data_IF_752806498697
#
_entry.id   IF_752806498697
#
_cell.length_a   1.000
_cell.length_b   1.000
_cell.length_c   1.000
_cell.angle_alpha   90.00
_cell.angle_beta   90.00
_cell.angle_gamma   90.00
#
_symmetry.space_group_name_H-M   'P 1'
#
loop_
_entity.id
_entity.type
_entity.pdbx_description
1 polymer ?
#
# COMPACT_ATOMS: atom_id res chain seq x y z
N UNK A 1 2.07 50.15 -28.97
CA UNK A 1 1.63 48.63 -29.46
C UNK A 1 2.83 48.01 -28.63
N UNK A 2 1.82 47.29 -27.35
CA UNK A 2 2.56 46.15 -26.06
C UNK A 2 1.92 45.15 -26.16
N UNK A 3 1.66 44.03 -26.79
CA UNK A 3 0.88 42.70 -26.70
C UNK A 3 2.07 41.83 -25.87
N UNK A 4 1.40 41.79 -24.85
CA UNK A 4 2.37 40.73 -23.62
C UNK A 4 0.87 39.84 -23.68
N UNK A 5 1.24 38.66 -24.93
CA UNK A 5 0.51 37.82 -24.85
C UNK A 5 1.42 36.77 -23.61
N UNK A 6 1.43 36.60 -22.93
CA UNK A 6 1.65 35.55 -21.72
C UNK A 6 1.19 34.01 -22.34
N UNK A 7 2.04 33.61 -23.46
CA UNK A 7 1.82 31.85 -23.27
C UNK A 7 1.54 31.14 -21.76
N UNK A 8 0.23 31.11 -21.42
CA UNK A 8 0.24 30.19 -20.76
C UNK A 8 0.25 29.02 -21.74
N UNK A 9 1.28 28.62 -21.75
CA UNK A 9 1.59 26.95 -21.73
C UNK A 9 1.48 26.04 -20.85
N UNK A 10 -0.23 25.72 -20.85
CA UNK A 10 -0.62 24.50 -20.25
C UNK A 10 0.62 23.44 -20.16
N UNK A 11 0.80 23.31 -18.80
CA UNK A 11 1.61 21.71 -18.94
C UNK A 11 1.29 21.15 -19.77
N UNK A 12 1.42 20.61 -20.54
CA UNK A 12 1.36 19.37 -21.74
C UNK A 12 1.19 18.12 -21.60
N UNK A 13 1.57 17.99 -20.19
CA UNK A 13 0.94 16.84 -19.52
C UNK A 13 0.56 16.98 -17.97
N UNK A 14 -0.44 16.56 -17.42
CA UNK A 14 -0.48 16.37 -16.28
C UNK A 14 -0.22 14.85 -15.56
N UNK A 15 1.17 15.17 -14.96
CA UNK A 15 1.48 13.72 -14.12
C UNK A 15 0.68 13.18 -12.92
N UNK A 16 0.59 11.61 -12.95
CA UNK A 16 -0.10 11.45 -12.18
C UNK A 16 0.57 10.51 -11.15
N UNK A 17 0.43 9.55 -10.09
CA UNK A 17 0.42 9.03 -9.64
C UNK A 17 -0.58 8.00 -8.97
N UNK A 18 0.16 6.35 -9.71
CA UNK A 18 -1.42 5.58 -9.23
C UNK A 18 -1.85 4.79 -7.71
N UNK A 19 -2.87 4.82 -7.48
CA UNK A 19 -2.82 4.27 -5.93
C UNK A 19 -3.68 2.93 -5.85
N UNK A 20 -3.70 2.34 -4.94
CA UNK A 20 -4.89 1.27 -4.63
C UNK A 20 -4.94 0.78 -3.38
N UNK A 21 -5.98 0.95 -2.60
CA UNK A 21 -6.24 -0.34 -1.16
C UNK A 21 -4.78 -1.80 -1.54
N UNK A 22 -4.50 -1.63 -0.47
CA UNK A 22 -4.02 -3.15 -0.74
C UNK A 22 -4.83 -4.41 -0.21
N UNK A 23 -6.15 -3.94 0.53
CA UNK A 23 -8.07 -4.65 -0.11
C UNK A 23 -8.20 -5.08 -0.87
N UNK A 24 -7.95 -4.33 -1.79
CA UNK A 24 -8.35 -4.33 -3.48
C UNK A 24 -8.98 -3.43 -3.80
N UNK A 25 -9.36 -3.56 -4.92
CA UNK A 25 -10.19 -2.10 -5.61
C UNK A 25 -9.98 -1.58 -6.64
N UNK A 26 -10.31 -0.44 -6.77
CA UNK A 26 -10.01 0.46 -8.02
C UNK A 26 -8.60 1.20 -7.67
N UNK A 27 -7.71 1.04 -9.11
CA UNK A 27 -6.69 2.29 -9.16
C UNK A 27 -7.24 3.41 -9.69
N UNK A 28 -6.80 4.13 -8.83
CA UNK A 28 -7.45 5.86 -8.79
C UNK A 28 -5.69 6.67 -8.92
N UNK A 29 -6.05 7.56 -9.43
CA UNK A 29 -4.40 8.25 -9.78
C UNK A 29 -4.90 9.95 -9.17
N UNK A 30 -3.82 10.46 -9.00
CA UNK A 30 -3.53 11.65 -7.92
C UNK A 30 -2.61 12.51 -8.69
N UNK A 31 -3.02 13.74 -8.93
CA UNK A 31 -1.99 14.59 -9.82
C UNK A 31 -1.17 14.85 -8.89
N UNK A 32 0.14 14.87 -9.54
CA UNK A 32 1.58 15.25 -8.84
C UNK A 32 1.98 16.93 -9.07
N UNK A 33 2.28 17.45 -7.85
CA UNK A 33 2.86 18.69 -7.87
C UNK A 33 4.45 19.11 -8.22
N UNK A 34 4.47 19.61 -9.09
CA UNK A 34 5.92 19.96 -9.58
C UNK A 34 6.48 21.15 -8.42
N UNK A 35 7.67 20.42 -7.09
CA UNK A 35 8.14 21.41 -6.69
C UNK A 35 9.38 21.96 -7.10
N UNK A 36 9.33 23.04 -7.53
CA UNK A 36 10.41 23.91 -7.93
C UNK A 36 11.71 24.01 -6.82
N UNK A 37 11.16 24.00 -6.12
CA UNK A 37 12.40 24.49 -4.93
C UNK A 37 13.32 23.50 -4.55
N UNK A 38 12.84 22.24 -4.54
CA UNK A 38 13.76 20.78 -4.49
C UNK A 38 14.02 20.28 -5.97
N UNK A 39 13.04 21.02 -7.10
CA UNK A 39 13.25 19.98 -8.33
C UNK A 39 12.60 18.53 -8.15
N UNK A 40 11.51 18.22 -7.33
CA UNK A 40 11.22 17.34 -7.15
C UNK A 40 9.76 17.16 -7.95
N UNK A 41 8.98 16.00 -8.01
CA UNK A 41 7.62 15.85 -8.55
C UNK A 41 6.96 14.52 -7.04
N UNK A 42 5.96 15.81 -6.07
CA UNK A 42 5.78 15.35 -5.20
C UNK A 42 3.88 14.73 -5.29
N UNK A 43 3.50 14.24 -4.59
CA UNK A 43 2.34 13.97 -4.14
C UNK A 43 1.81 14.23 -2.47
N UNK A 44 0.73 15.42 -2.60
CA UNK A 44 0.62 15.68 -1.02
C UNK A 44 -0.12 14.79 -0.40
N UNK A 45 0.46 14.59 0.57
CA UNK A 45 0.01 13.29 1.38
C UNK A 45 -1.96 13.50 2.03
N UNK A 46 -2.21 15.19 1.95
CA UNK A 46 -3.57 15.54 2.10
C UNK A 46 -4.29 15.30 1.03
N UNK A 47 -4.09 15.28 -0.08
CA UNK A 47 -4.97 14.67 -1.40
C UNK A 47 -5.16 13.10 -1.06
N UNK A 48 -3.77 11.99 -1.04
CA UNK A 48 -4.45 10.63 -0.38
C UNK A 48 -5.00 10.60 0.50
N UNK A 49 -5.25 11.08 1.47
CA UNK A 49 -6.43 11.02 2.60
C UNK A 49 -7.61 11.35 2.53
N UNK A 50 -8.04 12.34 1.39
CA UNK A 50 -9.28 12.85 0.70
C UNK A 50 -9.68 11.58 -0.07
N UNK A 51 -9.22 11.07 -0.51
CA UNK A 51 -9.79 9.33 -1.08
C UNK A 51 -9.60 8.40 -0.26
N UNK A 52 -8.49 8.24 0.57
CA UNK A 52 -8.28 7.43 1.58
C UNK A 52 -8.09 7.91 2.60
N UNK A 53 -9.08 7.98 3.69
CA UNK A 53 -9.20 8.72 4.59
C UNK A 53 -8.40 8.07 5.76
N UNK A 54 -8.05 6.86 5.64
CA UNK A 54 -7.80 6.47 7.13
C UNK A 54 -6.27 5.54 6.17
N UNK A 55 -5.62 6.09 5.55
CA UNK A 55 -4.31 5.83 5.20
C UNK A 55 -3.41 5.56 6.31
N UNK A 56 -2.72 4.65 6.47
CA UNK A 56 -1.27 4.96 7.25
C UNK A 56 -0.34 5.20 6.99
N UNK A 57 -0.15 4.12 5.93
CA UNK A 57 1.53 4.26 4.79
C UNK A 57 1.45 3.54 3.84
N UNK A 58 1.76 4.18 2.93
CA UNK A 58 2.15 3.41 1.19
C UNK A 58 3.05 2.62 1.63
N UNK A 59 3.06 1.53 0.76
CA UNK A 59 3.78 0.47 0.29
C UNK A 59 4.06 0.44 -1.17
N UNK A 60 5.24 -0.27 -1.70
CA UNK A 60 5.47 -0.67 -3.10
C UNK A 60 6.04 -1.99 -3.01
N UNK A 61 6.24 -3.10 -4.43
CA UNK A 61 6.70 -4.04 -4.15
C UNK A 61 8.25 -4.15 -3.06
N UNK A 62 8.80 -2.91 -2.78
CA UNK A 62 10.54 -2.80 -2.02
C UNK A 62 10.04 -2.54 -0.73
N UNK A 63 9.06 -2.15 -0.22
CA UNK A 63 8.76 -1.86 0.96
C UNK A 63 7.62 -0.26 1.28
N UNK A 64 8.16 0.16 2.43
CA UNK A 64 7.55 1.13 2.89
C UNK A 64 7.88 2.27 2.08
N UNK A 65 6.83 3.12 1.90
CA UNK A 65 7.10 4.24 0.88
C UNK A 65 7.88 5.75 1.81
N UNK A 66 8.97 6.07 2.25
CA UNK A 66 9.10 7.12 2.85
C UNK A 66 8.50 8.67 2.39
N UNK A 67 8.07 9.35 3.31
CA UNK A 67 7.71 11.23 3.38
C UNK A 67 9.25 11.46 2.10
N UNK A 68 8.69 12.37 1.59
CA UNK A 68 9.95 13.08 0.57
C UNK A 68 10.54 13.89 1.44
N UNK A 69 11.85 13.89 1.16
CA UNK A 69 12.83 15.03 1.91
C UNK A 69 13.43 15.93 0.87
N UNK A 70 13.89 16.93 1.36
CA UNK A 70 15.11 17.67 0.77
C UNK A 70 16.57 17.54 0.93
N UNK A 71 17.01 17.49 0.56
CA UNK A 71 18.84 17.61 0.15
C UNK A 71 19.69 17.95 1.61
N UNK A 72 18.78 18.05 2.48
CA UNK A 72 19.13 18.11 4.14
C UNK A 72 18.66 17.08 4.54
N UNK A 73 17.89 16.25 3.89
CA UNK A 73 17.25 14.99 4.47
C UNK A 73 15.98 15.72 5.46
N UNK A 74 16.02 16.56 5.78
CA UNK A 74 14.39 17.09 6.48
C UNK A 74 13.35 17.29 5.43
N UNK A 75 12.22 16.37 6.26
CA UNK A 75 11.21 15.83 5.73
C UNK A 75 10.60 17.49 4.49
N UNK A 76 10.16 17.30 4.09
CA UNK A 76 9.31 18.21 2.98
C UNK A 76 8.20 18.79 3.45
N UNK A 77 7.57 19.97 3.95
CA UNK A 77 5.99 20.44 4.31
C UNK A 77 5.23 20.99 2.99
N UNK A 78 4.43 20.86 2.79
CA UNK A 78 3.64 20.04 3.51
C UNK A 78 4.15 18.28 3.24
N UNK A 79 3.39 17.63 4.22
CA UNK A 79 3.66 16.32 4.34
C UNK A 79 3.41 15.85 2.87
N UNK A 80 4.22 15.23 2.08
CA UNK A 80 4.52 15.10 0.80
C UNK A 80 4.76 13.66 0.80
N UNK A 81 5.22 12.76 -0.65
CA UNK A 81 5.90 11.81 -0.98
C UNK A 81 6.13 11.95 -2.28
N UNK A 82 7.49 11.75 -2.42
CA UNK A 82 7.76 11.54 -4.22
C UNK A 82 7.72 10.67 -5.03
N UNK A 83 7.56 11.18 -6.12
CA UNK A 83 6.58 10.26 -7.20
C UNK A 83 7.32 9.20 -7.77
N UNK A 84 6.75 7.86 -7.58
CA UNK A 84 6.87 6.35 -7.95
C UNK A 84 6.93 6.38 -9.49
N UNK A 85 7.61 6.66 -10.18
CA UNK A 85 7.11 6.78 -11.79
C UNK A 85 6.88 5.09 -12.34
N UNK A 86 5.37 4.83 -12.58
CA UNK A 86 5.13 3.46 -13.55
C UNK A 86 5.17 2.34 -12.16
N UNK A 87 4.70 2.74 -11.38
CA UNK A 87 4.48 2.08 -9.73
C UNK A 87 3.29 2.42 -9.43
N UNK A 88 2.06 1.46 -8.96
CA UNK A 88 1.14 1.74 -8.23
C UNK A 88 0.93 1.32 -6.95
N UNK A 89 1.32 2.58 -6.31
CA UNK A 89 1.41 2.69 -5.01
C UNK A 89 -0.20 1.92 -4.09
N UNK A 90 0.31 0.97 -2.94
CA UNK A 90 -0.41 0.08 -2.08
C UNK A 90 -0.97 1.34 -1.08
N UNK A 91 -1.70 1.38 -0.79
CA UNK A 91 -2.43 2.50 0.57
C UNK A 91 -3.02 1.16 1.68
N UNK A 92 -2.47 1.34 2.71
CA UNK A 92 -2.19 0.67 3.73
C UNK A 92 -3.07 1.27 5.05
N UNK A 93 -4.54 1.30 5.16
CA UNK A 93 -5.49 2.16 5.85
C UNK A 93 -5.49 0.82 7.53
N UNK A 94 -6.20 1.80 8.32
CA UNK A 94 -6.58 0.96 9.69
C UNK A 94 -7.67 0.17 9.22
N UNK A 95 -8.40 -0.29 8.56
CA UNK A 95 -9.22 -1.03 8.25
C UNK A 95 -8.95 -2.34 7.38
N UNK A 96 -7.87 -2.41 7.26
CA UNK A 96 -6.80 -3.40 6.18
C UNK A 96 -6.85 -4.70 6.99
N UNK A 97 -7.14 -5.99 7.09
CA UNK A 97 -6.76 -6.81 7.97
C UNK A 97 -4.91 -7.04 8.11
N UNK A 98 -4.40 -7.15 9.31
CA UNK A 98 -3.04 -7.16 9.49
C UNK A 98 -2.58 -7.86 8.40
N UNK A 99 -1.34 -7.89 8.12
CA UNK A 99 -0.21 -8.56 7.03
C UNK A 99 -0.42 -10.25 7.78
N UNK A 100 -1.34 -11.05 6.99
CA UNK A 100 -1.37 -12.15 7.46
C UNK A 100 0.14 -12.74 6.83
N UNK A 101 1.01 -12.66 8.09
CA UNK A 101 2.48 -13.47 7.89
C UNK A 101 2.12 -14.99 7.91
N UNK A 102 1.52 -15.75 6.64
CA UNK A 102 1.69 -17.16 6.90
C UNK A 102 2.80 -17.59 7.77
N UNK A 103 3.06 -17.60 8.70
CA UNK A 103 3.58 -18.32 9.57
C UNK A 103 3.89 -19.97 9.15
N UNK A 104 5.06 -20.29 9.22
CA UNK A 104 5.58 -21.57 8.04
C UNK A 104 4.63 -22.70 9.55
N UNK A 105 4.08 -22.54 10.52
CA UNK A 105 3.62 -24.02 11.25
C UNK A 105 2.29 -23.97 10.80
N UNK A 106 1.87 -23.70 9.98
CA UNK A 106 0.49 -24.37 9.61
C UNK A 106 0.58 -25.60 8.57
N UNK A 107 1.84 -25.66 8.22
CA UNK A 107 1.84 -27.27 7.11
C UNK A 107 2.12 -28.29 8.04
N UNK A 108 1.83 -28.68 9.20
CA UNK A 108 1.75 -29.67 9.81
C UNK A 108 0.58 -29.96 10.71
N UNK A 109 -0.33 -30.06 9.86
CA UNK A 109 -1.46 -31.18 10.32
C UNK A 109 -2.38 -31.39 9.89
N UNK A 110 -2.17 -32.13 9.06
CA UNK A 110 -3.31 -32.58 7.78
C UNK A 110 -2.80 -34.03 7.49
N UNK A 111 -2.67 -34.92 8.61
CA UNK A 111 -3.19 -36.26 8.49
C UNK A 111 -2.90 -36.96 9.51
N UNK A 112 -4.48 -37.47 9.82
CA UNK A 112 -4.89 -38.24 10.82
C UNK A 112 -6.01 -38.19 11.61
N UNK A 113 -7.27 -38.42 10.49
CA UNK A 113 -8.94 -38.44 11.07
C UNK A 113 -8.70 -39.73 10.27
N UNK A 114 -9.08 -40.76 11.30
CA UNK A 114 -9.85 -41.55 11.25
C UNK A 114 -9.44 -43.24 12.22
N UNK A 115 -9.80 -43.25 13.13
CA UNK A 115 -10.12 -44.12 14.06
C UNK A 115 -10.94 -44.30 15.44
N UNK A 116 -12.25 -44.27 14.98
CA UNK A 116 -13.26 -44.30 16.29
C UNK A 116 -12.86 -45.13 17.04
N UNK A 117 -13.19 -44.91 18.99
CA UNK A 117 -13.49 -45.89 19.68
C UNK A 117 -14.70 -46.28 19.94
N UNK A 118 -15.70 -47.34 20.58
CA UNK A 118 -15.02 -47.33 21.92
C UNK A 118 -14.98 -49.07 22.80
N UNK A 119 -14.15 -48.99 23.69
CA UNK A 119 -14.92 -49.67 24.88
C UNK A 119 -15.72 -51.02 25.10
N UNK A 120 -14.89 -52.14 25.65
CA UNK A 120 -15.93 -52.88 26.47
C UNK A 120 -16.15 -54.34 25.95
N UNK A 121 -15.56 -55.68 26.13
CA UNK A 121 -16.31 -56.64 27.18
C UNK A 121 -14.80 -58.22 27.27
N UNK A 122 -14.70 -58.37 28.68
CA UNK A 122 -14.51 -59.51 29.68
C UNK A 122 -15.06 -60.41 28.12
N UNK A 123 -14.18 -61.87 28.02
CA UNK A 123 -14.21 -63.36 28.72
C UNK A 123 -13.58 -64.79 28.20
N UNK A 124 -12.82 -64.50 28.76
CA UNK A 124 -12.57 -66.43 28.89
C UNK A 124 -13.09 -67.29 27.59
N UNK A 125 -12.42 -68.35 26.95
CA UNK A 125 -12.35 -70.22 27.51
C UNK A 125 -11.48 -70.50 26.42
N UNK A 126 -11.20 -71.21 26.68
CA UNK A 126 -10.06 -72.14 26.33
C UNK A 126 -10.21 -73.25 25.19
N UNK A 127 -9.29 -74.21 24.27
CA UNK A 127 -9.83 -75.64 24.22
C UNK A 127 -8.21 -75.84 23.21
#
# INVERSE_FOLDING_TARGET
>A
MFSWLYSLKLPDTIETQAFRSISGGLTVRIDVIHDQAHGMNLVPWDDILEIFPNAIYLRDANGIVMPARDFGKKRISPRSIELQAGVVLGVVSSYDPPPTIARPEDITMAKGVASEAPSARHSTIEH
#
